data_IF_484611338858
#
_entry.id   IF_484611338858
#
_cell.length_a   1.000
_cell.length_b   1.000
_cell.length_c   1.000
_cell.angle_alpha   90.00
_cell.angle_beta   90.00
_cell.angle_gamma   90.00
#
_symmetry.space_group_name_H-M   'P 1'
#
loop_
_entity.id
_entity.type
_entity.pdbx_description
1 polymer ?
#
# COMPACT_ATOMS: atom_id res chain seq x y z
N UNK A 1 14.45 9.81 5.43
CA UNK A 1 13.94 10.59 4.49
C UNK A 1 14.94 10.58 3.53
N UNK A 2 16.08 11.07 3.63
CA UNK A 2 16.84 10.88 2.79
C UNK A 2 16.87 9.13 1.41
N UNK A 3 17.30 8.74 1.51
CA UNK A 3 16.38 7.43 1.21
C UNK A 3 15.60 7.28 0.51
N UNK A 4 14.83 7.85 1.09
CA UNK A 4 13.27 8.33 0.27
C UNK A 4 13.45 8.96 -1.10
N UNK A 5 14.25 10.07 -0.85
CA UNK A 5 14.78 11.15 -1.94
C UNK A 5 15.31 10.57 -3.12
N UNK A 6 15.99 9.56 -2.57
CA UNK A 6 16.50 8.88 -3.97
C UNK A 6 16.28 7.88 -4.47
N UNK A 7 15.39 7.24 -4.10
CA UNK A 7 14.20 6.73 -5.09
C UNK A 7 12.84 7.82 -5.33
N UNK A 8 12.68 8.22 -4.22
CA UNK A 8 11.55 8.98 -5.07
C UNK A 8 11.96 10.55 -6.54
N UNK A 9 13.08 10.42 -6.19
CA UNK A 9 13.59 11.45 -7.18
C UNK A 9 14.24 10.88 -8.20
N UNK A 10 14.16 9.51 -8.29
CA UNK A 10 14.68 8.55 -9.72
C UNK A 10 13.75 8.79 -11.34
N UNK A 11 14.24 9.58 -11.86
CA UNK A 11 13.24 9.70 -13.11
C UNK A 11 12.96 9.01 -13.66
N UNK A 12 13.78 8.12 -13.67
CA UNK A 12 13.16 6.67 -15.08
C UNK A 12 11.94 6.41 -13.77
N UNK A 13 11.42 6.53 -13.04
CA UNK A 13 10.29 5.61 -11.87
C UNK A 13 9.02 6.66 -12.29
N UNK A 14 8.05 5.97 -12.30
CA UNK A 14 6.72 6.76 -12.83
C UNK A 14 6.14 7.23 -11.81
N UNK A 15 5.95 8.47 -12.02
CA UNK A 15 5.49 9.38 -10.78
C UNK A 15 3.86 9.38 -10.93
N UNK A 16 3.19 8.87 -12.01
CA UNK A 16 1.70 8.69 -11.88
C UNK A 16 0.64 7.35 -11.09
N UNK A 17 2.16 6.57 -10.30
CA UNK A 17 1.94 5.78 -9.60
C UNK A 17 2.41 5.98 -8.14
N UNK A 18 1.65 6.07 -6.72
CA UNK A 18 1.99 6.02 -5.89
C UNK A 18 1.56 4.30 -4.85
N UNK A 19 2.96 3.99 -4.23
CA UNK A 19 2.21 2.75 -3.22
C UNK A 19 2.95 3.36 -1.93
N UNK A 20 1.61 2.70 -0.96
CA UNK A 20 1.07 3.44 -0.03
C UNK A 20 1.99 2.16 1.17
N UNK A 21 3.02 2.41 1.95
CA UNK A 21 3.27 1.30 2.36
C UNK A 21 3.16 1.92 4.32
N UNK A 22 3.25 0.77 5.76
CA UNK A 22 3.57 1.64 6.74
C UNK A 22 4.04 2.02 7.40
N UNK A 23 5.59 1.57 6.96
CA UNK A 23 7.14 1.98 7.62
C UNK A 23 8.05 1.62 5.94
N UNK A 24 9.11 1.99 6.50
CA UNK A 24 10.31 1.76 5.63
C UNK A 24 10.85 0.14 5.15
N UNK A 25 10.95 -0.50 6.33
CA UNK A 25 11.34 -1.96 5.70
C UNK A 25 10.12 -2.78 4.75
N UNK A 26 8.93 -2.43 4.98
CA UNK A 26 7.88 -2.68 4.61
C UNK A 26 8.04 -2.24 2.57
N UNK A 27 8.66 -1.06 2.47
CA UNK A 27 9.28 -0.38 1.02
C UNK A 27 10.56 -1.45 0.54
N UNK A 28 11.11 -0.80 1.68
CA UNK A 28 12.47 -2.36 1.00
C UNK A 28 11.98 -3.84 0.62
N UNK A 29 11.46 -4.21 0.94
CA UNK A 29 10.36 -5.40 0.77
C UNK A 29 10.03 -5.41 -0.52
N UNK A 30 9.83 -4.60 -1.32
CA UNK A 30 8.89 -4.44 -2.26
C UNK A 30 10.04 -4.07 -3.00
N UNK A 31 10.63 -2.87 -2.62
CA UNK A 31 11.69 -2.91 -3.63
C UNK A 31 13.00 -4.26 -4.09
N UNK A 32 12.86 -5.12 -3.07
CA UNK A 32 13.66 -6.50 -3.11
C UNK A 32 13.17 -7.18 -4.26
N UNK A 33 11.82 -7.38 -4.37
CA UNK A 33 11.28 -8.08 -5.08
C UNK A 33 11.13 -7.59 -6.84
N UNK A 34 11.29 -6.34 -6.68
CA UNK A 34 12.28 -5.83 -8.44
C UNK A 34 11.07 -5.55 -9.33
N UNK A 35 9.43 -5.89 -8.95
CA UNK A 35 8.46 -5.47 -9.74
C UNK A 35 7.52 -4.33 -10.00
N UNK A 36 8.57 -3.04 -9.10
CA UNK A 36 7.15 -1.97 -8.86
C UNK A 36 8.62 -0.85 -9.44
N UNK A 37 7.73 -0.30 -10.47
CA UNK A 37 8.49 1.00 -11.28
C UNK A 37 8.31 2.25 -10.69
N UNK A 38 6.79 2.30 -9.51
CA UNK A 38 6.51 3.75 -9.01
C UNK A 38 7.01 4.51 -8.31
N UNK A 39 6.82 5.06 -7.56
CA UNK A 39 7.09 6.23 -6.42
C UNK A 39 6.24 5.45 -5.07
N UNK A 40 6.84 5.76 -3.91
CA UNK A 40 6.05 5.50 -2.60
C UNK A 40 5.78 6.37 -1.51
N UNK A 41 4.57 6.26 -0.92
CA UNK A 41 4.85 7.16 0.44
C UNK A 41 4.39 6.01 1.79
N UNK A 42 5.16 6.62 2.56
CA UNK A 42 5.89 5.77 4.26
C UNK A 42 4.93 6.84 4.94
N UNK A 43 3.39 5.75 5.64
CA UNK A 43 2.69 6.38 6.65
C UNK A 43 3.54 6.20 7.71
N UNK A 44 3.20 6.78 8.86
CA UNK A 44 3.92 6.61 10.36
C UNK A 44 3.62 5.52 11.15
N UNK A 45 2.98 4.84 10.24
CA UNK A 45 2.13 3.45 10.88
C UNK A 45 1.05 2.96 10.34
N UNK A 46 0.03 2.78 11.41
CA UNK A 46 -1.44 2.64 10.57
C UNK A 46 -2.32 3.19 11.62
N UNK A 47 -3.30 3.12 11.48
CA UNK A 47 -4.79 3.19 12.89
C UNK A 47 -4.71 2.48 13.55
N UNK A 48 -4.56 3.15 14.95
CA UNK A 48 -4.91 2.35 16.11
C UNK A 48 -5.87 3.67 16.79
N UNK A 49 -6.69 3.29 17.42
CA UNK A 49 -8.04 4.03 18.10
C UNK A 49 -7.45 3.33 19.72
N UNK A 50 -6.87 2.12 19.82
CA UNK A 50 -6.35 1.52 21.09
C UNK A 50 -4.97 2.60 21.63
N UNK A 51 -4.29 2.41 20.65
CA UNK A 51 -2.80 3.81 20.99
C UNK A 51 -3.04 5.17 20.85
N UNK A 52 -4.33 5.98 20.01
CA UNK A 52 -4.61 6.94 20.21
C UNK A 52 -3.79 7.51 18.42
N UNK A 53 -3.47 6.56 18.19
CA UNK A 53 -3.23 6.93 16.53
C UNK A 53 -4.24 6.86 15.40
N UNK A 54 -4.45 8.12 15.12
CA UNK A 54 -5.46 8.46 14.00
C UNK A 54 -4.84 9.14 12.75
N UNK A 55 -5.80 9.44 11.79
CA UNK A 55 -5.31 9.98 10.43
C UNK A 55 -4.28 10.98 10.29
N UNK A 56 -4.67 11.88 11.44
CA UNK A 56 -3.55 13.16 11.46
C UNK A 56 -1.96 12.96 11.54
N UNK A 57 -1.96 11.51 12.54
CA UNK A 57 -0.57 11.07 12.83
C UNK A 57 0.24 10.34 11.62
N UNK A 58 -0.28 9.75 10.92
CA UNK A 58 -0.39 9.12 9.57
C UNK A 58 1.06 9.86 8.73
N UNK A 59 -0.30 11.00 8.69
CA UNK A 59 0.25 12.08 7.65
C UNK A 59 -0.14 11.78 6.50
N UNK A 60 -1.97 10.98 6.66
CA UNK A 60 -2.84 10.96 5.45
C UNK A 60 -3.44 12.38 4.29
N UNK A 61 -3.18 13.56 5.30
CA UNK A 61 -3.31 14.47 4.61
C UNK A 61 -2.50 15.00 3.77
N UNK A 62 -0.83 14.77 3.95
CA UNK A 62 -0.28 15.04 3.06
C UNK A 62 0.00 14.17 1.84
N UNK A 63 -0.46 12.97 2.16
CA UNK A 63 -0.45 11.56 0.98
C UNK A 63 -1.72 12.24 0.05
N UNK A 64 -2.72 12.71 0.70
CA UNK A 64 -3.86 13.26 -0.28
C UNK A 64 -3.22 14.61 -1.22
N UNK A 65 -2.51 15.36 -0.44
CA UNK A 65 -2.30 16.53 -1.08
C UNK A 65 -1.27 16.38 -1.98
N UNK A 66 -0.17 15.32 -1.73
CA UNK A 66 0.80 14.85 -2.92
C UNK A 66 0.01 14.11 -3.71
N UNK A 67 -1.04 13.52 -3.66
CA UNK A 67 -2.07 12.77 -4.81
C UNK A 67 -2.58 13.97 -5.73
N UNK A 68 -3.30 15.31 -5.55
CA UNK A 68 -3.33 16.40 -5.93
C UNK A 68 -2.40 16.95 -7.04
N UNK A 69 -1.19 17.35 -6.27
CA UNK A 69 -0.29 18.45 -7.01
C UNK A 69 0.75 17.51 -7.94
N UNK A 70 0.63 15.81 -7.65
CA UNK A 70 2.08 15.03 -8.86
C UNK A 70 0.70 14.74 -9.59
N UNK A 71 -0.43 14.83 -9.83
CA UNK A 71 -0.91 13.91 -11.12
C UNK A 71 -1.18 12.46 -10.58
N UNK A 72 -1.02 12.34 -9.93
CA UNK A 72 -0.99 10.77 -9.41
C UNK A 72 -2.53 10.02 -10.09
N UNK A 73 -2.58 9.45 -10.71
CA UNK A 73 -3.61 8.21 -11.27
C UNK A 73 -3.69 6.95 -10.72
N UNK A 74 -2.77 6.34 -9.99
CA UNK A 74 -3.28 5.03 -9.61
C UNK A 74 -2.48 5.16 -8.01
N UNK A 75 -3.06 5.02 -7.05
CA UNK A 75 -2.87 4.52 -5.99
C UNK A 75 -3.13 3.30 -4.98
N UNK A 76 -1.93 2.75 -4.95
CA UNK A 76 -1.37 1.30 -4.55
C UNK A 76 -1.54 1.38 -2.80
N UNK A 77 -2.54 0.31 -2.53
CA UNK A 77 -2.67 0.20 -1.25
C UNK A 77 -1.81 -1.03 -0.58
N UNK A 78 -0.47 -0.71 -0.12
CA UNK A 78 0.50 -1.97 0.51
C UNK A 78 0.60 -2.13 1.52
N UNK A 79 -0.53 -1.32 2.80
CA UNK A 79 -0.51 -1.60 4.31
C UNK A 79 -0.80 -2.81 4.60
N UNK A 80 -0.50 -3.36 5.86
CA UNK A 80 -0.13 -4.79 6.23
C UNK A 80 -1.59 -5.51 6.01
N UNK A 81 -1.88 -6.96 6.23
CA UNK A 81 -3.36 -7.77 6.09
C UNK A 81 -3.62 -8.09 7.79
N UNK A 82 -3.43 -6.61 8.33
CA UNK A 82 -3.99 -6.71 9.59
C UNK A 82 -5.61 -6.48 9.53
N UNK A 83 -6.10 -6.37 11.21
CA UNK A 83 -7.51 -5.34 11.39
C UNK A 83 -6.71 -3.87 10.75
N UNK A 84 -5.63 -3.14 11.65
CA UNK A 84 -5.55 -2.12 11.76
C UNK A 84 -5.21 -1.74 10.14
N UNK A 85 -4.37 -2.38 9.34
CA UNK A 85 -4.13 -2.32 8.05
C UNK A 85 -5.12 -1.90 6.97
N UNK A 86 -6.02 -2.72 7.27
CA UNK A 86 -7.05 -2.62 6.26
C UNK A 86 -8.00 -1.84 6.89
N UNK A 87 -8.17 -1.14 8.24
CA UNK A 87 -8.70 -0.47 8.18
C UNK A 87 -8.65 1.10 7.52
N UNK A 88 -6.69 1.16 8.06
CA UNK A 88 -6.21 1.84 7.15
C UNK A 88 -6.43 2.55 5.93
N UNK A 89 -5.96 1.10 4.92
CA UNK A 89 -6.39 1.06 3.57
C UNK A 89 -7.77 1.60 3.68
N UNK A 90 -8.82 1.14 3.67
CA UNK A 90 -10.49 1.72 3.33
C UNK A 90 -10.51 3.47 3.79
N UNK A 91 -9.59 4.17 4.81
CA UNK A 91 -9.55 4.95 5.36
C UNK A 91 -9.21 6.02 4.12
N UNK A 92 -7.73 5.61 3.55
CA UNK A 92 -7.21 6.02 2.66
C UNK A 92 -8.17 5.87 1.08
N UNK A 93 -8.36 4.48 0.83
CA UNK A 93 -9.10 4.68 -0.02
C UNK A 93 -10.40 5.62 -0.56
N UNK A 94 -10.94 5.64 0.84
CA UNK A 94 -12.52 6.53 0.30
C UNK A 94 -11.90 7.83 -0.26
N UNK A 95 -11.25 8.81 0.72
CA UNK A 95 -10.19 9.78 0.40
C UNK A 95 -9.64 9.88 -0.90
N UNK A 96 -8.88 9.11 -1.49
CA UNK A 96 -8.57 9.17 -3.16
C UNK A 96 -9.48 8.73 -3.52
N UNK A 97 -10.21 8.18 -3.48
CA UNK A 97 -11.72 7.82 -4.38
C UNK A 97 -12.26 9.37 -5.08
N UNK A 98 -12.69 10.65 -3.23
CA UNK A 98 -13.27 11.71 -3.94
C UNK A 98 -12.63 12.51 -4.84
N UNK A 99 -11.41 12.49 -4.70
CA UNK A 99 -10.34 13.37 -5.81
C UNK A 99 -10.16 12.78 -7.18
N UNK A 100 -10.93 11.61 -7.60
CA UNK A 100 -10.80 10.93 -8.51
C UNK A 100 -9.66 9.97 -9.27
N UNK A 101 -8.73 9.45 -8.12
CA UNK A 101 -7.74 8.66 -7.78
C UNK A 101 -8.27 7.11 -8.03
N UNK A 102 -7.34 6.53 -8.96
CA UNK A 102 -7.76 5.13 -9.13
C UNK A 102 -6.67 4.37 -7.76
N UNK A 103 -7.69 3.28 -7.06
CA UNK A 103 -7.27 2.99 -6.16
C UNK A 103 -7.32 0.98 -6.06
N UNK A 104 -6.45 0.37 -6.07
CA UNK A 104 -5.84 -0.30 -5.93
C UNK A 104 -5.25 -0.83 -4.58
N UNK A 105 -5.40 -2.94 -4.41
CA UNK A 105 -5.00 -2.98 -2.77
C UNK A 105 -4.16 -4.08 -3.43
N UNK A 106 -3.08 -4.39 -2.82
CA UNK A 106 -2.06 -5.50 -3.19
C UNK A 106 -3.16 -6.63 -3.02
N UNK A 107 -2.88 -7.89 -3.78
CA UNK A 107 -3.64 -8.88 -3.87
C UNK A 107 -3.32 -10.08 -2.51
N UNK A 108 -4.67 -10.73 -2.11
CA UNK A 108 -3.43 -11.58 -0.89
C UNK A 108 -3.35 -12.75 -2.08
N UNK A 109 -2.61 -14.30 -1.90
CA UNK A 109 -1.96 -14.73 -2.21
C UNK A 109 -1.47 -16.11 -1.74
N UNK A 110 -1.25 -17.06 -2.19
CA UNK A 110 -0.21 -18.38 -1.91
C UNK A 110 0.90 -18.27 -1.77
N UNK A 111 1.87 -18.61 -1.14
CA UNK A 111 2.85 -17.91 -1.63
C UNK A 111 3.65 -19.26 -2.51
N UNK A 112 4.29 -18.74 -3.65
CA UNK A 112 5.11 -19.49 -4.51
C UNK A 112 5.81 -20.48 -3.97
N UNK A 113 5.42 -21.78 -4.61
CA UNK A 113 6.63 -23.03 -4.60
C UNK A 113 6.01 -23.46 -3.21
N UNK A 114 5.29 -22.96 -2.65
CA UNK A 114 4.73 -24.12 -1.44
C UNK A 114 3.49 -24.44 -1.45
N UNK A 115 2.88 -25.11 -0.87
CA UNK A 115 1.35 -26.48 -0.48
C UNK A 115 0.74 -26.50 -0.25
N UNK A 116 -0.65 -26.31 -0.81
CA UNK A 116 -1.55 -25.67 -0.02
C UNK A 116 -2.33 -26.27 0.80
N UNK A 117 -1.91 -27.16 1.43
CA UNK A 117 -2.00 -27.68 3.11
C UNK A 117 -1.54 -26.87 3.99
N UNK A 118 0.01 -26.63 4.09
CA UNK A 118 0.39 -26.02 4.65
C UNK A 118 0.00 -24.59 5.16
N UNK A 119 -0.76 -24.17 3.85
CA UNK A 119 -1.33 -22.38 3.89
C UNK A 119 -1.93 -22.36 4.99
N UNK A 120 -2.27 -21.22 5.95
CA UNK A 120 -3.02 -20.91 6.98
C UNK A 120 -4.70 -21.05 6.13
N UNK A 121 -5.79 -21.22 6.87
CA UNK A 121 -6.98 -21.18 6.24
C UNK A 121 -7.45 -19.79 5.70
N UNK A 122 -7.11 -18.61 6.43
CA UNK A 122 -7.54 -17.39 5.98
C UNK A 122 -6.58 -16.80 5.15
N UNK A 123 -5.42 -17.68 4.97
CA UNK A 123 -4.80 -17.18 3.46
C UNK A 123 -5.46 -17.66 2.02
N UNK A 124 -5.67 -18.83 2.68
CA UNK A 124 -6.71 -19.67 1.32
C UNK A 124 -8.02 -19.14 1.02
N UNK A 125 -8.56 -18.76 1.80
CA UNK A 125 -10.17 -18.10 1.97
C UNK A 125 -9.95 -16.83 1.22
N UNK A 126 -8.98 -15.81 1.57
CA UNK A 126 -8.90 -15.06 0.36
C UNK A 126 -8.07 -15.09 -0.74
N UNK A 127 -7.76 -15.79 -1.13
CA UNK A 127 -7.00 -16.27 -2.49
C UNK A 127 -7.98 -17.09 -3.18
N UNK A 128 -8.96 -17.31 -2.20
CA UNK A 128 -10.01 -18.12 -3.41
C UNK A 128 -10.55 -17.25 -3.65
N UNK A 129 -11.17 -16.33 -2.35
CA UNK A 129 -12.43 -14.94 -3.08
C UNK A 129 -11.92 -14.13 -4.28
N UNK A 130 -10.36 -14.04 -3.83
CA UNK A 130 -9.77 -13.08 -4.91
C UNK A 130 -9.16 -13.82 -6.11
N UNK A 131 -9.72 -14.98 -6.53
CA UNK A 131 -9.33 -15.99 -7.80
C UNK A 131 -9.19 -14.98 -9.16
N UNK A 132 -8.63 -15.73 -10.05
CA UNK A 132 -8.70 -14.74 -11.51
C UNK A 132 -9.41 -16.05 -12.53
N UNK A 133 -10.07 -15.23 -12.92
CA UNK A 133 -10.39 -16.03 -14.75
C UNK A 133 -9.13 -16.53 -15.54
N UNK A 134 -8.95 -17.41 -15.69
CA UNK A 134 -8.06 -17.50 -17.24
C UNK A 134 -8.22 -17.35 -18.10
#
# INVERSE_FOLDING_TARGET
>A
EHNLCDICSNKARLSSQVCVVENPADLYAIESAGGYRGKYFVLLGHLSPIDGIGPEKLGIDDLINRLKTEEVSELILATNLTVEGEATAHFIADKAKAIGVTVSRIAYGVPMGGELEYVDGGTLNMALQSRKTL
#
